data_IF_940337819765
#
_entry.id   IF_940337819765
#
_cell.length_a   1.000
_cell.length_b   1.000
_cell.length_c   1.000
_cell.angle_alpha   90.00
_cell.angle_beta   90.00
_cell.angle_gamma   90.00
#
_symmetry.space_group_name_H-M   'P 1'
#
loop_
_entity.id
_entity.type
_entity.pdbx_description
1 polymer ?
#
# COMPACT_ATOMS: atom_id res chain seq x y z
N UNK A 1 13.44 -14.56 -39.01
CA UNK A 1 12.76 -13.04 -38.48
C UNK A 1 11.96 -13.59 -37.15
N UNK A 2 12.52 -12.84 -35.89
CA UNK A 2 12.67 -13.22 -34.58
C UNK A 2 11.45 -12.41 -34.71
N UNK A 3 10.61 -12.90 -34.12
CA UNK A 3 9.23 -12.78 -32.99
C UNK A 3 8.99 -12.73 -31.65
N UNK A 4 9.25 -11.68 -31.42
CA UNK A 4 8.73 -11.16 -29.89
C UNK A 4 8.26 -11.84 -29.13
N UNK A 5 8.35 -12.72 -28.12
CA UNK A 5 7.31 -13.24 -27.39
C UNK A 5 7.16 -12.54 -26.48
N UNK A 6 5.51 -11.79 -26.54
CA UNK A 6 4.95 -11.05 -25.25
C UNK A 6 4.59 -11.86 -24.32
N UNK A 7 5.37 -12.04 -22.97
CA UNK A 7 5.20 -13.42 -22.14
C UNK A 7 3.47 -12.94 -20.86
N UNK A 8 2.69 -12.77 -21.96
CA UNK A 8 1.23 -12.67 -21.09
C UNK A 8 0.35 -13.73 -21.54
N UNK A 9 0.69 -14.90 -22.40
CA UNK A 9 0.10 -16.50 -22.57
C UNK A 9 0.58 -17.25 -21.76
N UNK A 10 -0.81 -17.65 -20.94
CA UNK A 10 -0.42 -19.13 -20.41
C UNK A 10 -0.31 -20.21 -21.17
N UNK A 11 0.71 -20.61 -22.20
CA UNK A 11 0.74 -21.53 -23.03
C UNK A 11 1.03 -23.10 -22.87
N UNK A 12 -0.43 -23.91 -22.74
CA UNK A 12 -0.09 -25.42 -22.58
C UNK A 12 0.09 -25.99 -24.16
N UNK A 13 1.49 -26.71 -23.85
CA UNK A 13 2.05 -27.30 -25.20
C UNK A 13 2.18 -28.87 -24.81
N UNK A 14 1.44 -29.56 -25.48
CA UNK A 14 1.77 -31.02 -25.50
C UNK A 14 2.29 -31.47 -26.69
N UNK A 15 3.65 -32.25 -26.37
CA UNK A 15 4.20 -32.96 -27.87
C UNK A 15 4.24 -34.52 -27.61
N UNK A 16 4.03 -35.41 -28.70
CA UNK A 16 3.97 -37.00 -29.29
C UNK A 16 2.57 -36.97 -28.87
N UNK A 17 2.23 -37.74 -29.63
CA UNK A 17 0.62 -37.99 -29.93
C UNK A 17 0.07 -39.45 -28.61
N UNK A 18 0.11 -38.92 -27.78
CA UNK A 18 -0.49 -39.81 -26.63
C UNK A 18 -2.30 -38.66 -26.17
N UNK A 19 -2.94 -39.80 -25.98
CA UNK A 19 -4.33 -38.93 -26.04
C UNK A 19 -4.53 -38.75 -25.09
N UNK A 20 -4.25 -36.82 -24.58
CA UNK A 20 -4.67 -36.51 -23.12
C UNK A 20 -5.77 -35.81 -23.93
N UNK A 21 -6.92 -36.21 -22.69
CA UNK A 21 -8.29 -35.51 -22.49
C UNK A 21 -8.16 -34.78 -21.37
N UNK A 22 -8.67 -33.25 -21.99
CA UNK A 22 -8.62 -32.23 -20.64
C UNK A 22 -10.04 -32.41 -20.32
N UNK A 23 -10.53 -32.33 -18.71
CA UNK A 23 -11.71 -32.64 -18.55
C UNK A 23 -12.00 -31.08 -18.61
N UNK A 24 -12.76 -30.62 -17.72
CA UNK A 24 -13.34 -29.02 -17.32
C UNK A 24 -11.94 -27.76 -16.76
N UNK A 25 -11.34 -27.40 -18.07
CA UNK A 25 -10.03 -26.54 -17.50
C UNK A 25 -11.09 -24.97 -17.48
N UNK A 26 -10.87 -24.54 -16.74
CA UNK A 26 -11.33 -23.18 -16.30
C UNK A 26 -9.89 -22.13 -15.75
N UNK A 27 -9.88 -21.08 -16.64
CA UNK A 27 -8.80 -19.97 -16.29
C UNK A 27 -9.84 -19.20 -15.49
N UNK A 28 -9.00 -18.32 -14.15
CA UNK A 28 -9.94 -17.44 -13.60
C UNK A 28 -8.84 -16.32 -13.18
N UNK A 29 -9.20 -15.60 -14.06
CA UNK A 29 -8.44 -13.96 -13.68
C UNK A 29 -8.98 -13.52 -12.00
N UNK A 30 -9.25 -14.25 -11.46
CA UNK A 30 -9.40 -13.90 -9.83
C UNK A 30 -9.10 -15.28 -9.22
N UNK A 31 -9.47 -14.65 -7.95
CA UNK A 31 -9.27 -16.07 -6.68
C UNK A 31 -10.44 -16.96 -6.89
N UNK A 32 -10.69 -18.35 -6.70
CA UNK A 32 -11.41 -19.49 -7.08
C UNK A 32 -12.18 -19.20 -5.67
N UNK A 33 -11.75 -18.41 -4.29
CA UNK A 33 -12.41 -18.65 -3.04
C UNK A 33 -12.20 -16.71 -2.92
N UNK A 34 -13.67 -16.41 -3.24
CA UNK A 34 -14.55 -15.40 -3.88
C UNK A 34 -13.80 -14.54 -1.88
N UNK A 35 -13.96 -15.43 -0.65
CA UNK A 35 -13.48 -15.13 0.55
C UNK A 35 -11.93 -14.93 0.76
N UNK A 36 -11.70 -14.86 -0.22
CA UNK A 36 -9.84 -14.96 -0.47
C UNK A 36 -9.25 -14.03 -1.53
N UNK A 37 -10.56 -13.33 -2.00
CA UNK A 37 -10.31 -12.46 -3.06
C UNK A 37 -9.49 -11.32 -2.98
N UNK A 38 -8.94 -10.73 -3.68
CA UNK A 38 -8.53 -9.31 -3.71
C UNK A 38 -8.68 -8.51 -5.16
N UNK A 39 -9.78 -7.68 -5.21
CA UNK A 39 -9.54 -6.43 -6.09
C UNK A 39 -9.15 -5.01 -5.91
N UNK A 40 -8.99 -4.88 -6.93
CA UNK A 40 -8.17 -3.50 -7.35
C UNK A 40 -8.99 -2.07 -8.17
N UNK A 41 -9.08 -1.51 -7.82
CA UNK A 41 -9.95 -0.21 -8.85
C UNK A 41 -9.24 0.76 -9.14
N UNK A 42 -8.84 1.39 -10.24
CA UNK A 42 -7.92 2.58 -10.22
C UNK A 42 -8.70 3.54 -10.89
N UNK A 43 -8.24 5.01 -10.88
CA UNK A 43 -9.25 6.24 -11.10
C UNK A 43 -8.45 6.27 -12.60
N UNK A 44 -8.37 7.86 -13.13
CA UNK A 44 -8.20 8.42 -14.84
C UNK A 44 -6.98 8.41 -14.93
N UNK A 45 -6.45 9.02 -13.50
CA UNK A 45 -5.04 9.19 -13.26
C UNK A 45 -4.32 7.76 -13.31
N UNK A 46 -4.70 6.95 -13.33
CA UNK A 46 -3.93 5.25 -12.60
C UNK A 46 -3.39 5.20 -11.12
N UNK A 47 -4.21 5.61 -10.67
CA UNK A 47 -4.15 5.79 -8.58
C UNK A 47 -5.25 4.73 -8.16
N UNK A 48 -4.99 3.87 -7.43
CA UNK A 48 -5.61 2.93 -6.25
C UNK A 48 -6.80 3.77 -6.00
N UNK A 49 -7.99 3.73 -6.67
CA UNK A 49 -9.22 4.34 -6.18
C UNK A 49 -10.05 3.59 -5.35
N UNK A 50 -10.37 2.42 -5.37
CA UNK A 50 -10.46 0.95 -4.60
C UNK A 50 -10.24 -0.04 -4.31
N UNK A 51 -10.70 -0.58 -3.29
CA UNK A 51 -9.55 -2.38 -2.77
C UNK A 51 -11.04 -3.08 -2.31
N UNK A 52 -10.83 -4.24 -2.91
CA UNK A 52 -11.95 -5.16 -1.72
C UNK A 52 -10.98 -6.42 -1.72
N UNK A 53 -10.91 -6.26 -0.53
CA UNK A 53 -10.42 -7.49 0.70
C UNK A 53 -11.30 -8.49 1.18
N UNK A 54 -11.56 -9.32 0.75
CA UNK A 54 -12.63 -10.78 1.50
C UNK A 54 -13.59 -10.19 1.85
N UNK A 55 -14.20 -9.01 0.49
CA UNK A 55 -15.38 -8.79 1.19
C UNK A 55 -15.41 -7.01 1.72
N UNK A 56 -13.92 -6.74 1.99
CA UNK A 56 -14.39 -5.65 2.72
C UNK A 56 -13.86 -4.21 1.61
N UNK A 57 -14.50 -3.23 1.65
CA UNK A 57 -14.19 -2.63 0.35
C UNK A 57 -13.19 -1.58 1.40
N UNK A 58 -12.40 -1.35 0.66
CA UNK A 58 -11.24 0.12 1.14
C UNK A 58 -11.23 1.09 -0.23
N UNK A 59 -11.90 2.67 0.39
CA UNK A 59 -11.55 3.57 -0.40
C UNK A 59 -9.86 4.07 -0.40
N UNK A 60 -9.59 4.93 -1.30
CA UNK A 60 -8.77 6.22 -1.49
C UNK A 60 -9.07 7.38 -2.36
N UNK A 61 -8.64 8.27 -1.29
CA UNK A 61 -8.42 9.65 -2.02
C UNK A 61 -7.25 10.44 -1.98
N UNK A 62 -7.13 11.05 -3.15
CA UNK A 62 -5.91 12.13 -3.39
C UNK A 62 -5.89 12.86 -4.20
N UNK A 63 -4.68 14.05 -3.79
CA UNK A 63 -4.48 14.99 -3.97
C UNK A 63 -4.60 15.50 -5.18
N UNK A 64 -4.32 16.84 -5.79
CA UNK A 64 -3.64 17.05 -6.97
C UNK A 64 -2.68 16.70 -7.47
N UNK A 65 -1.34 16.63 -6.29
CA UNK A 65 -0.36 15.63 -6.48
C UNK A 65 0.22 14.12 -6.98
N UNK A 66 -0.77 13.79 -6.38
CA UNK A 66 -1.52 11.86 -6.60
C UNK A 66 -0.72 12.07 -5.29
N UNK A 67 -1.04 12.10 -4.44
CA UNK A 67 -0.55 12.18 -2.16
C UNK A 67 -1.89 11.78 -2.16
N UNK A 68 -1.97 10.79 -1.33
CA UNK A 68 -3.28 10.06 -0.55
C UNK A 68 -3.80 11.05 0.78
N UNK A 69 -5.33 11.61 0.77
CA UNK A 69 -5.42 12.36 1.35
C UNK A 69 -6.46 11.53 2.45
N UNK A 70 -6.91 10.37 1.94
CA UNK A 70 -7.60 9.84 2.62
C UNK A 70 -7.90 8.32 2.48
N UNK A 71 -8.26 7.41 3.26
CA UNK A 71 -8.53 6.09 3.20
C UNK A 71 -9.51 5.52 4.12
N UNK A 72 -10.77 4.86 4.11
CA UNK A 72 -11.68 4.40 4.48
C UNK A 72 -11.84 3.17 4.30
N UNK A 73 -12.02 2.27 5.51
CA UNK A 73 -12.92 0.71 5.14
C UNK A 73 -13.93 0.94 6.55
N UNK A 74 -15.01 0.65 5.77
CA UNK A 74 -16.24 0.39 6.97
C UNK A 74 -16.40 1.72 7.79
N UNK A 75 -16.13 1.50 9.20
CA UNK A 75 -16.72 2.54 10.02
C UNK A 75 -14.80 2.98 10.43
N UNK A 76 -13.50 2.15 9.97
CA UNK A 76 -12.44 2.79 9.81
C UNK A 76 -11.51 3.62 9.01
N UNK A 77 -10.84 4.77 9.37
CA UNK A 77 -10.75 6.14 8.34
C UNK A 77 -9.05 6.49 8.61
N UNK A 78 -8.39 7.12 7.65
CA UNK A 78 -7.55 7.64 8.17
C UNK A 78 -7.18 8.89 6.83
N UNK A 79 -6.74 9.42 7.39
CA UNK A 79 -6.33 11.14 7.07
C UNK A 79 -5.07 11.33 6.84
N UNK A 80 -4.25 12.04 5.83
CA UNK A 80 -2.95 11.97 5.42
C UNK A 80 -2.73 13.92 5.30
N UNK A 81 -2.14 14.74 6.06
CA UNK A 81 -1.24 16.10 6.08
C UNK A 81 -0.01 16.37 5.34
N UNK A 82 -0.01 17.10 4.94
CA UNK A 82 1.50 17.12 4.39
C UNK A 82 2.05 18.72 4.37
N UNK A 83 3.14 19.13 3.99
CA UNK A 83 3.74 20.37 4.18
C UNK A 83 4.69 20.36 3.40
N UNK A 84 4.33 21.10 1.89
CA UNK A 84 5.52 20.72 0.96
C UNK A 84 5.42 19.46 -0.11
N UNK A 85 6.26 19.00 -0.16
CA UNK A 85 6.21 17.44 -0.49
C UNK A 85 6.12 16.16 0.93
N UNK A 86 6.48 16.14 1.90
CA UNK A 86 6.33 15.65 2.88
C UNK A 86 5.09 15.61 3.90
N UNK A 87 4.86 14.04 4.45
CA UNK A 87 3.98 13.97 5.11
C UNK A 87 4.29 14.23 6.32
N UNK A 88 3.38 14.91 6.62
CA UNK A 88 3.46 15.78 8.17
C UNK A 88 2.97 15.29 9.36
N UNK A 89 1.49 14.78 9.28
CA UNK A 89 0.60 14.11 9.89
C UNK A 89 0.01 13.19 9.44
N UNK A 90 -0.91 11.93 10.27
CA UNK A 90 -1.61 11.02 9.76
C UNK A 90 -2.25 10.93 11.03
N UNK A 91 -3.87 11.01 11.09
CA UNK A 91 -4.84 10.58 12.22
C UNK A 91 -5.88 9.23 11.53
N UNK A 92 -5.40 8.39 12.23
CA UNK A 92 -6.22 6.84 11.89
C UNK A 92 -7.14 6.16 13.31
N UNK A 93 -7.98 5.61 12.24
CA UNK A 93 -9.11 4.85 13.22
C UNK A 93 -9.01 3.07 12.92
N UNK A 94 -7.87 2.85 12.30
CA UNK A 94 -7.81 1.47 11.72
C UNK A 94 -7.19 0.66 12.86
N UNK A 95 -7.72 -0.62 13.10
CA UNK A 95 -7.11 -1.32 14.46
C UNK A 95 -5.67 -1.89 13.61
N UNK A 96 -4.84 -1.47 15.20
CA UNK A 96 -3.13 -1.82 14.79
C UNK A 96 -2.19 -0.32 14.11
N UNK A 97 -3.13 0.33 13.92
CA UNK A 97 -2.25 1.72 13.72
C UNK A 97 -2.22 2.70 14.91
N UNK A 98 -1.16 3.41 14.63
CA UNK A 98 -1.31 4.92 15.72
C UNK A 98 -2.47 5.72 15.20
N UNK A 99 -3.55 5.84 16.06
CA UNK A 99 -4.36 6.90 15.80
C UNK A 99 -3.82 8.31 15.76
N UNK A 100 -2.42 8.77 16.15
CA UNK A 100 -2.12 9.90 15.75
C UNK A 100 -0.43 9.57 15.55
N UNK A 101 0.02 10.21 13.97
CA UNK A 101 1.51 9.77 13.77
C UNK A 101 1.41 11.72 13.63
N UNK A 102 2.62 12.30 13.89
CA UNK A 102 3.34 13.34 13.22
C UNK A 102 5.01 13.31 13.37
N UNK A 103 5.11 13.88 12.13
CA UNK A 103 6.62 13.67 11.62
C UNK A 103 7.04 15.12 11.17
N UNK A 104 8.22 15.79 12.20
CA UNK A 104 8.90 16.59 11.90
C UNK A 104 10.10 16.69 11.24
N UNK A 105 10.50 17.58 10.37
CA UNK A 105 11.77 17.55 9.54
C UNK A 105 12.86 18.86 9.89
N UNK A 106 14.06 18.39 9.82
CA UNK A 106 15.25 19.85 9.86
C UNK A 106 15.11 20.69 8.45
N UNK A 107 15.45 21.60 8.12
CA UNK A 107 16.23 22.53 7.38
C UNK A 107 16.89 21.78 5.61
N UNK A 108 17.07 20.39 5.97
CA UNK A 108 17.44 20.15 4.63
C UNK A 108 16.71 19.17 4.57
N UNK A 109 15.37 18.64 4.80
CA UNK A 109 14.20 18.14 5.09
C UNK A 109 14.29 16.54 5.30
N UNK A 110 15.10 16.30 5.86
CA UNK A 110 15.09 15.41 6.52
C UNK A 110 14.93 14.61 7.80
N UNK A 111 13.94 13.60 7.90
CA UNK A 111 13.09 13.15 9.33
C UNK A 111 13.85 13.42 10.56
N UNK A 112 13.52 14.30 11.53
CA UNK A 112 14.36 14.70 13.07
C UNK A 112 13.26 14.12 14.01
N UNK A 113 11.93 13.32 14.12
CA UNK A 113 11.47 12.64 15.10
C UNK A 113 10.13 12.56 14.52
N UNK A 114 9.95 10.91 14.49
CA UNK A 114 8.45 10.58 14.55
C UNK A 114 7.34 10.48 15.46
N UNK A 115 6.64 11.18 16.35
CA UNK A 115 5.69 10.98 17.21
C UNK A 115 4.21 10.24 17.21
N UNK A 116 4.09 9.10 17.41
CA UNK A 116 3.24 8.34 17.48
C UNK A 116 2.43 7.57 18.47
N UNK A 117 1.00 7.86 18.79
CA UNK A 117 0.32 7.74 19.95
C UNK A 117 0.73 8.26 21.32
N UNK A 118 1.47 9.77 21.24
CA UNK A 118 2.27 10.54 22.40
C UNK A 118 3.99 9.91 22.38
N UNK A 119 4.15 8.71 22.05
CA UNK A 119 5.36 8.06 22.13
C UNK A 119 6.22 8.86 20.52
N UNK A 120 7.28 9.92 20.99
CA UNK A 120 8.70 10.50 20.55
C UNK A 120 9.35 9.48 19.80
N UNK A 121 9.90 9.27 19.11
CA UNK A 121 10.97 8.45 18.04
C UNK A 121 11.62 9.41 17.73
N UNK A 122 12.91 9.99 18.50
CA UNK A 122 13.77 10.75 17.93
C UNK A 122 14.62 9.62 16.39
N UNK A 123 14.86 10.35 15.23
CA UNK A 123 15.70 10.04 14.04
C UNK A 123 17.07 11.09 14.53
N UNK A 124 18.24 10.52 14.44
CA UNK A 124 19.68 11.23 14.79
C UNK A 124 20.50 10.81 13.22
N UNK A 125 20.46 12.05 12.87
CA UNK A 125 21.93 11.77 11.46
C UNK A 125 23.34 11.80 11.62
N UNK A 126 23.61 10.68 12.11
CA UNK A 126 25.06 10.44 12.09
C UNK A 126 25.85 9.60 11.28
N UNK A 127 26.79 11.37 10.76
CA UNK A 127 27.46 9.69 9.24
C UNK A 127 26.96 9.46 8.38
N UNK A 128 25.76 10.44 8.01
CA UNK A 128 24.94 10.04 6.84
C UNK A 128 24.01 8.80 6.60
N UNK A 129 24.02 7.93 8.35
CA UNK A 129 23.22 7.35 8.64
C UNK A 129 22.22 7.69 9.92
N UNK A 130 20.70 7.17 9.57
CA UNK A 130 19.60 7.46 10.25
C UNK A 130 19.82 6.24 10.89
N UNK A 131 19.86 6.45 12.51
CA UNK A 131 19.99 6.03 13.90
C UNK A 131 18.48 6.30 15.14
N UNK A 132 17.84 5.24 15.02
CA UNK A 132 16.38 5.68 16.03
C UNK A 132 16.85 4.92 17.04
N UNK A 133 16.44 6.18 18.05
CA UNK A 133 16.44 6.28 19.57
C UNK A 133 15.06 6.36 20.38
N UNK A 134 14.69 5.51 20.90
CA UNK A 134 13.69 5.67 21.94
C UNK A 134 14.06 6.71 23.31
N UNK A 135 13.19 7.63 23.50
CA UNK A 135 13.39 8.49 24.66
C UNK A 135 11.89 7.95 25.69
N UNK A 136 11.99 6.75 26.04
CA UNK A 136 11.03 6.83 27.12
C UNK A 136 10.99 8.32 27.96
N UNK A 137 9.36 8.69 27.37
CA UNK A 137 9.51 10.17 28.82
C UNK A 137 9.14 9.01 30.24
N UNK A 138 9.99 9.11 31.30
CA UNK A 138 9.89 9.31 32.65
C UNK A 138 9.16 10.06 33.20
N UNK A 139 7.81 9.81 33.35
CA UNK A 139 6.75 10.28 34.56
C UNK A 139 7.08 9.45 35.59
#
# INVERSE_FOLDING_TARGET
MSTTMNTNALRLGVRGQSGFRFDNVSVHARSLNAAKSTTYACNTSNQLASSVTNGTTTNYAYDAWGRLLTRTAGTASASYAYRGDKLKQVTSTFPGEASSVAMNYDGLGRRRNRMANGINVFDCWFLGRCHVWFREVLR
#
